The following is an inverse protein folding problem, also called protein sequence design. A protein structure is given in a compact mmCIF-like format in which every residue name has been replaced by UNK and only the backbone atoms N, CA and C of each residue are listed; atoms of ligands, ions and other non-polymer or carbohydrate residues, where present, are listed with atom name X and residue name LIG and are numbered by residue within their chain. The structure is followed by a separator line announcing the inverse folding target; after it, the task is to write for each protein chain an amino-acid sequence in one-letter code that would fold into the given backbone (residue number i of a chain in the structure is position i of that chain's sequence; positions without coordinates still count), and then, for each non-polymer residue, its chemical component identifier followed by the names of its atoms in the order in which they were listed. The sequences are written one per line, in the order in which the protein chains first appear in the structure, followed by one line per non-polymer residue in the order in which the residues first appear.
data_IF_270955889013
#
_entry.id   IF_270955889013
#
_cell.length_a   1.000
_cell.length_b   1.000
_cell.length_c   1.000
_cell.angle_alpha   90.00
_cell.angle_beta   90.00
_cell.angle_gamma   90.00
#
_symmetry.space_group_name_H-M   'P 1'
#
loop_
_entity.id
_entity.type
_entity.pdbx_description
1 polymer ?
#
# COMPACT_ATOMS: atom_id res chain seq x y z
N UNK A 1 -6.69 29.63 6.30
CA UNK A 1 -7.39 28.25 6.36
C UNK A 1 -6.72 26.96 7.04
N UNK A 2 -6.35 27.65 8.25
CA UNK A 2 -5.73 26.78 9.30
C UNK A 2 -5.97 25.62 9.58
N UNK A 3 -7.83 25.82 9.85
CA UNK A 3 -8.75 24.67 10.35
C UNK A 3 -9.18 23.87 8.77
N UNK A 4 -9.13 23.94 7.76
CA UNK A 4 -9.49 23.31 6.78
C UNK A 4 -8.68 21.83 6.38
N UNK A 5 -9.00 21.00 5.64
CA UNK A 5 -8.30 20.09 4.89
C UNK A 5 -8.84 19.83 3.82
N UNK A 6 -8.09 18.79 3.26
CA UNK A 6 -8.22 18.70 1.56
C UNK A 6 -9.77 18.44 1.17
N UNK A 7 -10.54 17.39 2.37
CA UNK A 7 -11.64 16.91 2.30
C UNK A 7 -13.09 18.36 2.40
N UNK A 8 -12.80 18.96 3.10
CA UNK A 8 -13.23 20.48 2.90
C UNK A 8 -13.73 21.27 1.35
N UNK A 9 -13.17 20.96 0.54
CA UNK A 9 -13.05 21.09 -0.71
C UNK A 9 -13.69 20.37 -1.62
N UNK A 10 -14.30 18.68 -0.99
CA UNK A 10 -14.50 18.20 -1.85
C UNK A 10 -16.21 18.59 -2.42
N UNK A 11 -16.53 19.06 -1.27
CA UNK A 11 -18.24 19.65 -1.59
C UNK A 11 -18.16 20.85 -0.68
N UNK A 12 -18.53 22.11 -1.44
CA UNK A 12 -19.09 23.35 -0.88
C UNK A 12 -20.71 23.54 -1.18
N UNK A 13 -21.81 23.82 -0.37
CA UNK A 13 -22.59 24.46 -0.98
C UNK A 13 -23.02 25.45 -1.50
N UNK A 14 -23.84 24.82 -2.86
CA UNK A 14 -23.87 26.14 -4.15
C UNK A 14 -22.46 26.46 -4.65
N UNK A 15 -21.96 25.82 -4.86
CA UNK A 15 -20.55 26.19 -5.69
C UNK A 15 -20.17 24.69 -6.48
N UNK A 16 -20.09 25.31 -7.78
CA UNK A 16 -19.53 24.24 -8.74
C UNK A 16 -18.26 23.62 -8.19
N UNK A 17 -17.80 22.97 -9.15
CA UNK A 17 -16.77 22.20 -9.26
C UNK A 17 -15.10 23.12 -9.48
N UNK A 18 -15.57 24.22 -10.15
CA UNK A 18 -14.83 25.21 -10.94
C UNK A 18 -14.04 26.32 -9.80
N UNK A 19 -15.19 26.93 -9.20
CA UNK A 19 -15.32 27.48 -8.01
C UNK A 19 -14.49 27.10 -6.69
N UNK A 20 -14.67 25.60 -6.53
CA UNK A 20 -13.99 24.73 -5.93
C UNK A 20 -12.41 24.55 -6.16
N UNK A 21 -12.24 24.39 -6.76
CA UNK A 21 -10.86 24.45 -7.51
C UNK A 21 -10.00 25.97 -7.63
N UNK A 22 -10.81 26.62 -7.35
CA UNK A 22 -10.08 27.87 -7.54
C UNK A 22 -9.96 28.43 -5.78
N UNK A 23 -10.91 27.91 -4.69
CA UNK A 23 -10.73 27.98 -3.76
C UNK A 23 -9.25 27.04 -2.69
N UNK A 24 -9.94 25.85 -3.68
CA UNK A 24 -8.27 24.89 -3.29
C UNK A 24 -7.34 25.33 -3.74
N UNK A 25 -6.89 26.07 -4.67
CA UNK A 25 -5.86 26.91 -5.00
C UNK A 25 -5.21 27.91 -4.14
N UNK A 26 -6.28 29.34 -3.83
CA UNK A 26 -5.97 29.41 -2.17
C UNK A 26 -5.47 28.81 -0.99
N UNK A 27 -6.06 27.81 -1.24
CA UNK A 27 -5.50 27.39 -0.03
C UNK A 27 -4.31 26.69 0.04
N UNK A 28 -4.17 25.80 -1.22
CA UNK A 28 -2.40 25.51 -1.27
C UNK A 28 -1.43 26.95 -1.35
N UNK A 29 -1.69 27.96 -1.80
CA UNK A 29 -1.29 28.83 -1.88
C UNK A 29 -0.18 29.41 -0.74
N UNK A 30 -1.70 29.59 0.83
CA UNK A 30 -1.83 29.79 2.13
C UNK A 30 -0.86 28.79 2.68
N UNK A 31 -0.85 27.30 2.67
CA UNK A 31 -0.45 26.37 2.82
C UNK A 31 1.11 26.37 3.17
N UNK A 32 1.43 26.79 1.25
CA UNK A 32 2.69 26.33 0.78
C UNK A 32 3.49 27.70 1.58
N UNK A 33 3.22 28.90 1.31
CA UNK A 33 3.56 30.26 2.00
C UNK A 33 3.67 29.86 4.15
N UNK A 34 3.15 29.22 4.32
CA UNK A 34 3.43 28.62 5.74
C UNK A 34 4.38 27.73 5.81
N UNK A 35 4.61 27.03 4.60
CA UNK A 35 5.91 25.72 4.89
C UNK A 35 5.10 24.40 5.62
N UNK A 36 3.92 24.37 5.12
CA UNK A 36 2.50 23.64 5.84
C UNK A 36 2.38 22.90 4.98
N UNK A 37 2.43 22.67 3.17
CA UNK A 37 2.31 21.70 2.72
C UNK A 37 3.50 21.27 2.30
N UNK A 38 3.47 19.87 2.56
CA UNK A 38 4.94 19.10 2.92
C UNK A 38 4.22 17.73 1.41
N UNK A 39 3.74 17.77 0.53
CA UNK A 39 3.02 17.06 -0.33
C UNK A 39 3.53 17.54 -1.89
N UNK A 40 3.55 16.28 -2.80
CA UNK A 40 4.14 16.19 -4.24
C UNK A 40 5.47 16.75 -4.42
N UNK A 41 6.39 16.55 -3.52
CA UNK A 41 7.55 17.37 -3.42
C UNK A 41 8.31 16.17 -4.96
N UNK A 42 9.03 17.17 -5.31
CA UNK A 42 9.76 16.95 -6.40
C UNK A 42 11.06 15.83 -6.16
N UNK A 43 11.82 15.50 -6.69
CA UNK A 43 13.03 14.55 -6.42
C UNK A 43 13.52 14.49 -7.79
N UNK A 44 14.69 14.69 -8.19
CA UNK A 44 15.87 14.34 -8.92
C UNK A 44 16.39 13.14 -9.39
N UNK A 45 16.73 12.25 -8.45
CA UNK A 45 16.99 10.83 -8.51
C UNK A 45 15.86 9.38 -8.55
N UNK A 46 16.52 8.89 -9.05
CA UNK A 46 15.78 7.68 -8.56
C UNK A 46 15.38 7.15 -7.33
N UNK A 47 14.41 6.29 -6.88
CA UNK A 47 14.03 5.74 -5.74
C UNK A 47 15.42 5.28 -5.03
N UNK A 48 15.28 5.30 -3.84
CA UNK A 48 16.50 5.05 -2.75
C UNK A 48 16.59 5.56 -1.44
N UNK A 49 17.64 5.16 -0.45
CA UNK A 49 17.69 5.44 0.82
C UNK A 49 18.20 6.98 0.77
N UNK A 50 19.30 7.30 -0.06
CA UNK A 50 19.05 8.82 -0.65
C UNK A 50 18.36 9.46 -1.77
N UNK A 51 17.99 10.41 -1.38
CA UNK A 51 17.00 10.99 -3.08
C UNK A 51 17.80 12.44 -2.50
N UNK A 52 17.75 12.92 -3.99
CA UNK A 52 18.20 14.40 -4.44
C UNK A 52 16.65 15.64 -4.28
N UNK A 53 16.66 16.41 -3.23
CA UNK A 53 15.27 17.43 -3.64
C UNK A 53 16.01 18.64 -3.26
N UNK A 54 15.53 19.84 -4.70
CA UNK A 54 15.92 21.19 -4.83
C UNK A 54 17.77 20.86 -4.16
N UNK A 55 18.59 20.23 -5.12
CA UNK A 55 19.92 20.41 -5.13
C UNK A 55 20.36 20.03 -4.00
N UNK A 56 19.78 19.34 -3.10
CA UNK A 56 20.38 18.79 -1.74
C UNK A 56 19.72 17.06 -1.29
N UNK A 57 21.00 15.94 -0.85
CA UNK A 57 20.85 15.00 -0.57
C UNK A 57 19.97 15.01 0.40
N UNK A 58 19.27 13.90 0.56
CA UNK A 58 17.76 13.75 1.79
C UNK A 58 17.84 12.22 1.98
N UNK A 59 18.18 11.88 3.09
CA UNK A 59 17.62 10.43 3.81
C UNK A 59 16.18 10.14 3.31
N UNK A 60 15.96 9.27 2.91
CA UNK A 60 14.01 9.09 2.29
C UNK A 60 13.59 8.10 2.83
N UNK A 61 12.33 8.21 3.65
CA UNK A 61 11.76 7.60 4.47
C UNK A 61 10.71 7.61 3.37
N UNK A 62 9.83 7.95 2.49
CA UNK A 62 8.82 7.97 2.45
C UNK A 62 8.25 6.56 0.93
N UNK A 63 9.95 6.16 0.60
CA UNK A 63 9.61 4.96 -0.15
C UNK A 63 8.73 3.67 0.20
N UNK A 64 8.50 3.04 -0.69
CA UNK A 64 7.77 1.34 -0.30
C UNK A 64 8.38 0.36 -0.99
N UNK A 65 9.17 0.79 -1.54
CA UNK A 65 10.69 -0.41 -2.08
C UNK A 65 11.42 -1.19 -1.05
N UNK A 66 10.83 -1.64 -0.31
CA UNK A 66 10.99 -2.07 0.78
C UNK A 66 12.54 -2.63 1.04
N UNK A 67 12.97 -4.12 -0.47
CA UNK A 67 13.67 -4.60 -0.86
C UNK A 67 14.54 -4.18 -1.45
N UNK A 68 14.29 -2.61 -2.11
CA UNK A 68 15.24 -1.64 -2.96
C UNK A 68 15.21 -2.26 -4.44
N UNK A 69 14.49 -3.00 -4.72
CA UNK A 69 14.38 -3.99 -6.39
C UNK A 69 14.56 -2.85 -7.59
N UNK A 70 13.90 -1.23 -7.36
CA UNK A 70 13.62 -0.22 -7.93
C UNK A 70 14.98 -0.04 -8.87
N UNK A 71 16.45 -0.11 -7.68
CA UNK A 71 17.40 0.05 -7.94
C UNK A 71 18.23 -1.02 -8.38
N UNK A 72 17.68 -2.54 -8.52
CA UNK A 72 19.06 -3.75 -8.53
C UNK A 72 18.94 -3.61 -9.63
N UNK A 73 20.21 -3.90 -10.50
CA UNK A 73 20.49 -4.45 -11.75
C UNK A 73 19.92 -5.38 -12.11
N UNK A 74 19.71 -6.45 -11.81
CA UNK A 74 19.16 -7.53 -12.65
C UNK A 74 17.86 -6.77 -12.84
N UNK A 75 17.55 -6.58 -12.05
CA UNK A 75 15.70 -5.95 -12.04
C UNK A 75 15.47 -4.74 -13.35
N UNK A 76 16.85 -3.73 -13.13
CA UNK A 76 17.07 -2.92 -14.39
C UNK A 76 16.52 -3.86 -15.95
N UNK A 77 17.73 -4.83 -15.91
CA UNK A 77 18.30 -5.21 -16.88
C UNK A 77 17.07 -6.34 -17.91
N UNK A 78 16.57 -7.00 -16.39
CA UNK A 78 15.21 -7.38 -17.14
C UNK A 78 14.02 -6.83 -17.89
N UNK A 79 13.45 -5.30 -17.29
CA UNK A 79 13.26 -4.26 -17.90
C UNK A 79 13.64 -3.81 -19.26
N UNK A 80 14.49 -3.70 -19.47
CA UNK A 80 15.45 -2.88 -20.63
C UNK A 80 15.26 -4.50 -21.42
N UNK A 81 15.82 -5.84 -21.20
CA UNK A 81 15.52 -7.03 -22.01
C UNK A 81 14.43 -6.91 -23.06
N UNK A 82 13.37 -6.58 -21.33
CA UNK A 82 11.91 -6.66 -22.15
C UNK A 82 11.45 -5.56 -23.08
N UNK A 83 12.10 -4.32 -23.18
CA UNK A 83 11.77 -3.72 -23.78
C UNK A 83 12.87 -3.80 -25.48
N UNK A 84 13.58 -4.25 -25.19
CA UNK A 84 14.44 -4.21 -26.42
C UNK A 84 13.13 -5.77 -26.91
N UNK A 85 13.01 -6.55 -26.55
CA UNK A 85 12.53 -7.55 -27.64
C UNK A 85 11.10 -7.07 -27.66
N UNK A 86 10.05 -6.46 -26.92
CA UNK A 86 8.50 -6.50 -27.36
C UNK A 86 8.46 -4.72 -27.57
N UNK A 87 9.43 -3.90 -27.32
CA UNK A 87 8.92 -2.46 -27.49
C UNK A 87 8.56 -1.81 -25.97
N UNK A 88 7.92 -0.49 -26.19
CA UNK A 88 7.70 0.38 -25.18
C UNK A 88 6.58 -0.10 -24.54
N UNK A 89 5.24 -0.54 -25.20
CA UNK A 89 3.97 -0.82 -24.33
C UNK A 89 3.60 -2.05 -25.49
N UNK A 90 2.43 -2.43 -24.95
CA UNK A 90 1.27 -3.39 -25.19
C UNK A 90 0.39 -3.35 -26.64
N UNK A 91 0.13 -2.14 -27.17
CA UNK A 91 -0.19 -1.44 -27.90
C UNK A 91 -2.20 -1.91 -27.72
N UNK A 92 -2.43 -2.32 -26.95
CA UNK A 92 -3.87 -2.91 -26.99
C UNK A 92 -4.10 -2.95 -25.43
N UNK A 93 -5.34 -3.34 -25.30
CA UNK A 93 -6.16 -3.89 -24.20
C UNK A 93 -5.85 -5.37 -24.40
N UNK A 94 -5.97 -6.10 -23.19
CA UNK A 94 -6.02 -7.83 -23.51
C UNK A 94 -6.90 -8.43 -24.18
N UNK A 95 -8.31 -7.76 -24.18
CA UNK A 95 -9.18 -8.46 -25.03
C UNK A 95 -9.00 -8.34 -26.63
N UNK A 96 -8.65 -7.52 -26.96
CA UNK A 96 -8.06 -7.05 -28.33
C UNK A 96 -6.65 -7.30 -29.18
N UNK A 97 -5.88 -7.74 -28.53
CA UNK A 97 -4.63 -7.97 -28.66
C UNK A 97 -3.13 -7.90 -28.07
N UNK A 98 -3.15 -7.24 -26.54
CA UNK A 98 -2.56 -6.72 -25.18
C UNK A 98 -2.24 -7.75 -24.73
N UNK A 99 -2.62 -9.23 -25.31
CA UNK A 99 -1.87 -10.23 -24.14
C UNK A 99 -0.85 -10.89 -24.89
N UNK A 100 0.23 -11.03 -24.43
CA UNK A 100 1.47 -11.65 -24.79
C UNK A 100 2.24 -12.49 -23.55
N UNK A 101 3.10 -13.16 -24.37
CA UNK A 101 3.78 -14.16 -23.32
C UNK A 101 4.41 -14.15 -21.92
N UNK A 102 4.95 -13.01 -22.08
CA UNK A 102 5.28 -11.88 -20.77
C UNK A 102 3.93 -11.70 -20.03
N UNK A 103 3.07 -11.62 -20.32
CA UNK A 103 2.07 -11.68 -19.30
C UNK A 103 1.19 -13.23 -18.49
N UNK A 104 1.44 -13.81 -19.29
CA UNK A 104 1.16 -14.63 -19.01
C UNK A 104 2.69 -15.40 -18.26
N UNK A 105 3.68 -15.45 -18.60
CA UNK A 105 4.57 -15.98 -17.15
C UNK A 105 4.60 -14.67 -15.87
N UNK A 106 4.32 -13.58 -15.95
CA UNK A 106 3.87 -12.63 -15.03
C UNK A 106 3.14 -13.45 -14.01
N UNK A 107 1.85 -13.90 -14.68
CA UNK A 107 0.72 -14.67 -14.01
C UNK A 107 0.67 -15.40 -13.85
N UNK A 108 1.66 -16.37 -14.32
CA UNK A 108 2.34 -18.02 -13.29
C UNK A 108 3.11 -17.39 -12.38
N UNK A 109 4.14 -16.91 -12.67
CA UNK A 109 5.54 -16.22 -11.57
C UNK A 109 4.34 -15.48 -10.16
N UNK A 110 3.78 -15.14 -10.18
CA UNK A 110 2.74 -14.46 -9.28
C UNK A 110 2.05 -15.21 -8.40
N UNK A 111 1.45 -16.21 -9.46
CA UNK A 111 0.36 -17.37 -8.59
C UNK A 111 1.40 -18.20 -8.01
N UNK A 112 2.89 -18.49 -8.67
CA UNK A 112 3.45 -19.54 -8.02
C UNK A 112 4.24 -18.91 -6.84
N UNK A 113 4.48 -17.55 -6.77
CA UNK A 113 4.81 -16.87 -5.48
C UNK A 113 3.91 -17.46 -4.09
N UNK A 114 2.65 -17.01 -4.25
CA UNK A 114 1.90 -17.26 -3.56
C UNK A 114 1.17 -19.21 -3.34
N UNK A 115 2.22 -19.60 -4.08
CA UNK A 115 1.60 -21.19 -3.45
C UNK A 115 0.58 -21.64 -4.14
N UNK A 116 -0.17 -21.05 -4.97
CA UNK A 116 -0.95 -20.92 -6.21
C UNK A 116 -1.03 -21.17 -7.31
N UNK A 117 -2.24 -21.56 -8.05
CA UNK A 117 -1.59 -22.17 -9.71
C UNK A 117 -2.18 -20.59 -10.73
N UNK A 118 -2.94 -19.94 -10.15
CA UNK A 118 -4.04 -19.02 -11.21
C UNK A 118 -3.81 -17.67 -10.26
N UNK A 119 -3.27 -16.49 -11.43
CA UNK A 119 -3.63 -15.03 -11.29
C UNK A 119 -3.78 -14.14 -12.23
N UNK A 120 -4.72 -13.17 -12.08
CA UNK A 120 -4.75 -12.23 -13.26
C UNK A 120 -4.06 -10.69 -12.83
N UNK A 121 -3.25 -10.38 -13.16
CA UNK A 121 -2.63 -8.79 -13.28
C UNK A 121 -3.46 -7.70 -13.70
N UNK A 122 -3.40 -6.45 -12.80
CA UNK A 122 -4.06 -5.23 -13.31
C UNK A 122 -2.92 -4.34 -13.46
N UNK A 123 -3.20 -3.22 -14.32
CA UNK A 123 -2.32 -2.62 -14.49
C UNK A 123 -1.50 -1.51 -12.97
N UNK A 124 -2.80 -1.52 -12.19
CA UNK A 124 -1.83 -0.90 -10.58
C UNK A 124 -2.66 -1.77 -9.42
N UNK A 125 -2.03 -1.59 -8.61
CA UNK A 125 -2.33 -1.93 -7.41
C UNK A 125 -3.67 -1.86 -6.96
N UNK A 126 -4.02 -0.07 -7.50
CA UNK A 126 -5.66 0.20 -7.15
C UNK A 126 -6.39 -0.33 -8.03
N UNK A 127 -6.27 -0.66 -8.76
CA UNK A 127 -7.22 -1.15 -9.95
C UNK A 127 -7.80 -2.84 -9.79
N UNK A 128 -6.50 -3.42 -9.39
CA UNK A 128 -6.58 -5.07 -8.79
C UNK A 128 -7.77 -4.65 -7.17
N UNK A 129 -7.57 -4.11 -6.52
CA UNK A 129 -8.64 -4.14 -5.76
C UNK A 129 -10.16 -3.29 -6.36
N UNK A 130 -10.32 -2.68 -7.07
CA UNK A 130 -11.43 -1.44 -7.28
C UNK A 130 -11.96 -2.19 -8.36
N UNK A 131 -11.23 -2.82 -9.44
CA UNK A 131 -11.79 -3.37 -10.38
C UNK A 131 -12.53 -5.22 -10.28
N UNK A 132 -11.41 -5.75 -9.28
CA UNK A 132 -12.24 -6.91 -9.16
C UNK A 132 -13.16 -7.18 -8.38
N UNK A 133 -13.22 -6.01 -7.00
CA UNK A 133 -14.77 -5.72 -6.49
C UNK A 133 -15.60 -5.35 -6.88
N UNK A 134 -15.70 -4.59 -7.91
CA UNK A 134 -16.76 -4.19 -9.08
C UNK A 134 -17.25 -4.86 -9.93
N UNK A 135 -16.55 -6.05 -10.21
CA UNK A 135 -16.43 -6.97 -10.83
C UNK A 135 -17.22 -8.01 -9.96
N UNK A 136 -16.57 -9.07 -9.23
CA UNK A 136 -17.11 -9.56 -8.13
C UNK A 136 -18.38 -9.46 -7.62
N UNK A 137 -18.94 -8.47 -6.89
CA UNK A 137 -19.99 -8.30 -6.26
C UNK A 137 -21.39 -7.35 -7.17
N UNK A 138 -22.37 -7.72 -6.80
CA UNK A 138 -23.89 -7.42 -6.71
C UNK A 138 -23.93 -6.94 -5.61
N UNK A 139 -25.18 -6.25 -6.14
CA UNK A 139 -26.23 -5.48 -4.75
C UNK A 139 -26.69 -6.32 -4.09
N UNK A 140 -27.08 -7.90 -3.81
CA UNK A 140 -27.85 -8.69 -3.32
C UNK A 140 -26.88 -9.07 -1.95
N UNK A 141 -25.11 -8.77 -2.47
CA UNK A 141 -24.35 -9.49 -1.22
C UNK A 141 -23.58 -8.47 -0.40
N UNK A 142 -23.32 -8.40 0.66
CA UNK A 142 -22.58 -8.15 1.79
C UNK A 142 -20.97 -8.11 2.04
N UNK A 143 -20.54 -6.86 2.45
CA UNK A 143 -19.67 -6.38 2.38
C UNK A 143 -18.64 -6.38 3.93
N UNK A 144 -17.99 -6.68 4.41
CA UNK A 144 -17.56 -5.82 5.96
C UNK A 144 -16.07 -6.14 5.56
N UNK A 145 -15.98 -4.52 5.78
CA UNK A 145 -14.75 -3.80 5.79
C UNK A 145 -13.89 -3.48 7.05
N UNK A 146 -12.74 -3.78 7.48
CA UNK A 146 -12.14 -3.27 8.41
C UNK A 146 -12.04 -1.53 7.89
N UNK A 147 -11.90 -0.61 9.08
CA UNK A 147 -11.69 0.99 8.81
C UNK A 147 -10.01 1.08 8.21
N UNK A 148 -9.34 0.16 8.78
CA UNK A 148 -7.94 0.59 7.84
C UNK A 148 -7.60 0.15 6.51
N UNK A 149 -8.78 -0.38 5.63
CA UNK A 149 -8.52 -1.35 4.32
C UNK A 149 -8.46 0.41 3.70
N UNK A 150 -7.43 0.10 2.47
CA UNK A 150 -6.84 1.03 1.90
C UNK A 150 -7.93 1.26 0.87
N UNK A 151 -8.02 2.55 0.28
CA UNK A 151 -8.68 3.53 -0.20
C UNK A 151 -9.37 2.86 -1.82
N UNK A 152 -8.59 2.17 -2.30
CA UNK A 152 -9.33 1.42 -3.46
C UNK A 152 -10.08 -0.01 -3.29
N UNK A 153 -10.06 -0.43 -2.03
CA UNK A 153 -11.41 -0.99 -1.49
C UNK A 153 -12.29 -0.62 -1.40
N UNK A 154 -11.99 0.71 -0.37
CA UNK A 154 -13.49 1.56 0.06
C UNK A 154 -13.89 1.93 -1.63
N UNK A 155 -13.40 2.27 -1.99
CA UNK A 155 -14.05 2.46 -3.79
C UNK A 155 -14.51 1.51 -4.49
N UNK A 156 -13.76 0.35 -4.79
CA UNK A 156 -14.56 -0.71 -4.98
C UNK A 156 -15.73 -1.46 -4.33
N UNK A 157 -15.90 -0.87 -3.47
CA UNK A 157 -17.15 -1.58 -2.63
C UNK A 157 -17.90 -0.34 -2.42
N UNK A 158 -18.21 1.29 -3.39
CA UNK A 158 -19.07 2.40 -2.88
C UNK A 158 -20.26 1.90 -3.30
N UNK A 159 -20.20 1.35 -4.48
CA UNK A 159 -21.98 1.21 -4.89
C UNK A 159 -22.61 -0.18 -4.21
N UNK A 160 -22.29 -0.81 -3.35
CA UNK A 160 -22.36 -2.29 -2.43
C UNK A 160 -22.86 -2.20 -1.34
N UNK A 161 -23.53 -2.91 -0.58
CA UNK A 161 -24.45 -3.17 0.64
C UNK A 161 -23.27 -3.60 1.12
N UNK A 162 -22.29 -2.30 2.55
CA UNK A 162 -21.16 -2.78 3.26
C UNK A 162 -21.36 -2.10 4.75
N UNK A 163 -20.30 -2.78 5.25
CA UNK A 163 -20.46 -2.67 6.93
C UNK A 163 -19.23 -2.45 6.72
N UNK A 164 -18.54 -1.27 7.55
CA UNK A 164 -17.68 -0.73 8.08
C UNK A 164 -17.10 -1.46 9.49
N UNK A 165 -16.53 -2.01 10.34
CA UNK A 165 -16.12 -2.27 11.46
C UNK A 165 -14.91 -1.60 11.53
N UNK A 166 -15.27 -1.57 12.98
CA UNK A 166 -14.00 -1.09 14.01
C UNK A 166 -12.60 -1.69 13.69
N UNK A 167 -11.41 -0.83 13.44
CA UNK A 167 -9.85 -2.08 13.11
C UNK A 167 -9.44 -2.66 14.02
N UNK A 168 -9.18 -3.89 13.42
CA UNK A 168 -8.94 -4.95 14.39
C UNK A 168 -9.73 -5.72 15.28
N UNK A 169 -10.88 -5.15 15.58
CA UNK A 169 -11.77 -5.42 16.20
C UNK A 169 -13.05 -6.98 15.99
N UNK A 170 -12.21 -8.08 16.52
CA UNK A 170 -12.82 -9.25 16.39
C UNK A 170 -14.09 -9.31 16.62
N UNK A 171 -15.01 -8.51 17.99
CA UNK A 171 -16.45 -9.07 18.20
C UNK A 171 -16.93 -7.37 17.27
N UNK A 172 -16.79 -6.69 16.64
CA UNK A 172 -17.50 -6.15 15.71
C UNK A 172 -17.49 -7.00 14.27
N UNK A 173 -16.61 -7.80 14.06
CA UNK A 173 -16.08 -8.73 12.88
C UNK A 173 -17.27 -9.31 13.15
N UNK A 174 -17.21 -10.32 14.32
CA UNK A 174 -18.21 -11.48 14.49
C UNK A 174 -19.97 -10.62 14.89
N UNK A 175 -20.23 -9.70 15.41
CA UNK A 175 -21.36 -9.13 15.01
C UNK A 175 -21.77 -8.71 13.56
N UNK A 176 -20.75 -8.24 12.89
CA UNK A 176 -21.46 -8.01 11.43
C UNK A 176 -21.66 -9.26 10.87
N UNK A 177 -21.11 -10.57 10.69
CA UNK A 177 -20.95 -11.60 10.42
C UNK A 177 -22.58 -12.79 10.66
N UNK A 178 -22.68 -12.57 12.29
CA UNK A 178 -23.61 -13.21 12.72
C UNK A 178 -25.19 -12.51 11.82
N UNK A 179 -24.97 -11.34 11.85
CA UNK A 179 -25.97 -10.45 11.30
C UNK A 179 -26.11 -10.59 10.03
N UNK A 180 -25.30 -10.97 8.97
CA UNK A 180 -25.05 -11.46 7.51
C UNK A 180 -25.72 -12.58 7.22
N UNK A 181 -25.26 -13.67 8.18
CA UNK A 181 -25.29 -14.79 7.58
C UNK A 181 -26.79 -15.42 7.49
N UNK A 182 -26.95 -16.02 6.48
CA UNK A 182 -27.60 -16.80 5.68
C UNK A 182 -28.73 -15.20 4.95
N UNK A 183 -28.37 -14.41 5.04
CA UNK A 183 -29.27 -13.10 4.34
C UNK A 183 -28.63 -12.73 2.86
N UNK A 184 -27.44 -13.00 2.66
CA UNK A 184 -26.78 -12.68 1.29
C UNK A 184 -26.37 -13.79 0.64
N UNK A 185 -26.37 -13.94 -0.85
CA UNK A 185 -25.50 -15.05 -1.42
C UNK A 185 -24.42 -14.70 -1.25
N UNK A 186 -23.79 -13.42 -1.01
CA UNK A 186 -21.95 -13.67 -0.71
C UNK A 186 -22.31 -12.80 0.27
N UNK A 187 -21.57 -13.27 1.25
CA UNK A 187 -20.62 -12.50 1.96
C UNK A 187 -19.11 -12.15 2.13
N UNK A 188 -18.59 -11.07 1.83
CA UNK A 188 -17.18 -11.20 1.53
C UNK A 188 -16.65 -10.09 2.67
N UNK A 189 -15.76 -10.58 3.40
CA UNK A 189 -14.47 -9.94 4.34
C UNK A 189 -13.65 -9.41 3.70
N UNK A 190 -13.14 -7.89 3.85
CA UNK A 190 -11.58 -7.44 3.31
C UNK A 190 -11.18 -6.92 4.34
N UNK A 191 -9.76 -7.20 4.33
CA UNK A 191 -8.80 -6.54 5.42
C UNK A 191 -7.61 -6.82 4.33
N UNK A 192 -6.72 -5.25 4.96
CA UNK A 192 -5.39 -5.38 4.82
C UNK A 192 -4.09 -6.37 5.42
N UNK A 193 -3.56 -7.26 4.88
CA UNK A 193 -2.27 -7.81 6.08
C UNK A 193 -1.52 -6.97 6.65
N UNK A 194 -1.20 -6.16 6.36
CA UNK A 194 -0.55 -5.04 7.02
C UNK A 194 -1.20 -3.40 6.27
N UNK A 195 -1.92 -2.72 7.45
CA UNK A 195 -2.15 -1.48 7.35
C UNK A 195 -1.06 -0.63 7.35
N UNK A 196 -1.78 0.40 5.72
CA UNK A 196 -1.33 1.78 5.92
C UNK A 196 -0.23 2.56 6.27
N UNK A 197 -1.10 2.96 7.36
CA UNK A 197 -1.29 4.34 8.01
C UNK A 197 -0.48 3.66 9.16
N UNK A 198 -1.04 2.57 9.76
CA UNK A 198 -0.44 2.39 11.25
C UNK A 198 1.01 1.38 11.17
N UNK A 199 0.53 0.32 10.49
CA UNK A 199 1.90 -0.79 10.28
C UNK A 199 1.63 -1.81 10.88
N UNK A 200 0.63 -2.09 11.26
CA UNK A 200 0.17 -3.30 12.25
C UNK A 200 -0.30 -4.04 11.03
N UNK A 201 -0.64 -5.43 11.65
CA UNK A 201 -1.25 -6.37 11.32
C UNK A 201 -2.82 -7.12 11.56
N UNK A 202 -3.23 -7.16 10.63
CA UNK A 202 -4.45 -7.96 10.93
C UNK A 202 -4.57 -9.19 11.66
N UNK A 203 -5.32 -9.63 12.62
CA UNK A 203 -5.57 -10.86 13.37
C UNK A 203 -5.94 -11.81 12.60
N UNK A 204 -5.22 -12.05 11.48
CA UNK A 204 -5.32 -13.11 10.61
C UNK A 204 -6.37 -14.51 11.30
N UNK A 205 -5.41 -15.05 11.57
CA UNK A 205 -6.10 -16.26 12.11
C UNK A 205 -7.55 -16.31 12.61
N UNK A 206 -7.42 -15.49 13.49
CA UNK A 206 -9.26 -15.45 14.49
C UNK A 206 -10.19 -14.58 12.93
N UNK A 207 -9.59 -14.18 12.28
CA UNK A 207 -10.61 -13.88 11.14
C UNK A 207 -10.94 -14.79 9.95
N UNK A 208 -10.07 -15.45 9.88
CA UNK A 208 -10.39 -16.83 9.25
C UNK A 208 -11.33 -18.09 10.18
N UNK A 209 -11.28 -17.91 11.08
CA UNK A 209 -11.99 -18.73 11.80
C UNK A 209 -13.45 -18.27 12.13
N UNK A 210 -13.70 -17.17 12.10
CA UNK A 210 -14.49 -16.24 12.21
C UNK A 210 -15.49 -16.34 10.64
N UNK A 211 -14.64 -16.43 9.87
CA UNK A 211 -15.00 -16.86 8.21
C UNK A 211 -15.51 -17.87 7.73
N UNK A 212 -14.87 -18.91 8.68
CA UNK A 212 -15.23 -20.16 8.55
C UNK A 212 -16.88 -20.53 9.34
N UNK A 213 -16.50 -19.73 10.39
CA UNK A 213 -17.96 -20.01 11.14
C UNK A 213 -19.11 -19.75 10.56
N UNK A 214 -19.02 -18.63 9.97
CA UNK A 214 -20.13 -17.96 9.58
C UNK A 214 -20.79 -18.16 7.69
N UNK A 215 -19.27 -19.28 7.28
CA UNK A 215 -19.81 -19.30 5.71
C UNK A 215 -19.05 -17.87 4.80
N UNK A 216 -18.43 -17.02 5.72
CA UNK A 216 -18.13 -16.03 4.27
C UNK A 216 -16.95 -16.19 4.15
N UNK A 217 -16.38 -15.59 2.77
CA UNK A 217 -15.51 -15.31 2.39
C UNK A 217 -14.29 -14.30 2.28
N UNK A 218 -13.21 -14.73 2.45
CA UNK A 218 -12.37 -13.56 2.49
C UNK A 218 -10.88 -13.09 1.63
N UNK A 219 -10.75 -11.73 1.57
CA UNK A 219 -9.76 -10.85 0.88
C UNK A 219 -8.70 -10.49 1.90
N UNK A 220 -7.60 -10.65 1.14
CA UNK A 220 -6.29 -9.79 1.92
C UNK A 220 -5.82 -9.12 0.64
N UNK A 221 -5.73 -7.87 1.27
CA UNK A 221 -4.93 -7.05 0.35
C UNK A 221 -4.02 -7.24 1.49
N UNK A 222 -2.78 -7.60 0.78
CA UNK A 222 -1.26 -7.74 1.38
C UNK A 222 -0.33 -7.20 0.51
N UNK A 223 -0.22 -5.61 -0.04
CA UNK A 223 0.56 -4.72 -0.54
C UNK A 223 1.26 -4.82 0.26
N UNK A 224 1.18 -4.20 1.26
CA UNK A 224 2.67 -3.83 2.66
C UNK A 224 2.90 -5.28 3.02
N UNK A 225 2.67 -6.40 3.21
CA UNK A 225 3.10 -7.49 3.44
C UNK A 225 3.92 -8.12 2.77
N UNK A 226 3.42 -8.07 1.77
CA UNK A 226 4.67 -8.58 0.30
C UNK A 226 5.82 -8.33 0.74
N UNK A 227 7.12 -9.55 0.77
CA UNK A 227 8.58 -8.80 0.93
C UNK A 227 8.91 -8.51 2.02
N UNK A 228 7.49 -8.41 3.24
CA UNK A 228 7.96 -7.89 4.48
C UNK A 228 7.60 -8.68 5.60
N UNK A 229 6.59 -9.52 5.54
CA UNK A 229 6.04 -10.15 6.56
C UNK A 229 6.37 -11.47 5.83
N UNK A 230 6.57 -12.64 7.05
CA UNK A 230 6.53 -14.07 6.73
C UNK A 230 8.13 -14.61 6.73
N UNK A 231 8.22 -15.88 6.86
CA UNK A 231 9.63 -16.48 7.30
C UNK A 231 10.16 -15.98 5.44
N UNK A 232 9.54 -15.82 4.57
CA UNK A 232 10.29 -16.25 2.95
C UNK A 232 9.55 -15.37 2.20
N UNK A 233 9.03 -14.16 2.60
CA UNK A 233 8.50 -12.63 2.22
C UNK A 233 6.76 -12.80 1.70
N UNK A 234 6.59 -13.77 1.86
CA UNK A 234 4.87 -14.21 1.08
C UNK A 234 4.06 -13.34 2.00
N UNK A 235 4.02 -12.37 2.80
CA UNK A 235 2.86 -11.53 3.67
C UNK A 235 2.62 -12.14 4.42
N UNK A 236 1.07 -11.57 5.29
CA UNK A 236 1.02 -12.40 6.47
C UNK A 236 0.22 -13.84 6.35
N UNK A 237 -0.23 -13.80 5.65
CA UNK A 237 -0.81 -15.01 4.53
C UNK A 237 -0.15 -16.26 5.24
N UNK A 238 1.13 -16.35 4.70
CA UNK A 238 2.25 -17.26 5.34
C UNK A 238 2.23 -17.11 6.56
N UNK A 239 2.17 -15.99 7.23
CA UNK A 239 2.25 -16.48 8.94
C UNK A 239 1.92 -17.67 9.86
N UNK A 240 0.31 -17.88 9.12
CA UNK A 240 -0.76 -18.86 9.70
C UNK A 240 -0.64 -20.18 8.61
N UNK A 241 0.17 -19.68 7.59
CA UNK A 241 -0.11 -21.29 6.54
C UNK A 241 -1.16 -21.35 5.83
N UNK A 242 -2.36 -19.96 5.74
CA UNK A 242 -3.43 -20.41 5.53
C UNK A 242 -3.60 -19.95 3.77
N UNK A 243 -3.15 -20.99 3.30
CA UNK A 243 -3.21 -20.39 1.85
C UNK A 243 -4.33 -21.11 1.30
N UNK A 244 -4.88 -21.85 1.64
CA UNK A 244 -6.15 -22.45 1.25
C UNK A 244 -7.67 -22.11 1.78
N UNK A 245 -7.25 -20.81 3.11
CA UNK A 245 -8.00 -20.52 3.77
C UNK A 245 -8.70 -19.04 3.27
N UNK A 246 -7.99 -18.52 2.31
CA UNK A 246 -8.02 -17.42 1.74
C UNK A 246 -8.64 -17.09 0.01
N UNK A 247 -9.76 -16.57 -0.16
CA UNK A 247 -10.17 -16.95 -1.66
C UNK A 247 -9.69 -15.35 -2.15
N UNK A 248 -9.00 -14.67 -2.08
CA UNK A 248 -8.99 -13.79 -3.12
C UNK A 248 -7.39 -13.06 -2.27
N UNK A 249 -6.25 -13.41 -2.56
CA UNK A 249 -5.16 -12.39 -2.03
C UNK A 249 -4.40 -11.42 -3.31
N UNK A 250 -4.99 -9.92 -2.82
CA UNK A 250 -4.39 -8.57 -3.61
C UNK A 250 -3.21 -8.47 -3.34
N UNK A 251 -2.88 -7.35 -4.18
CA UNK A 251 -1.75 -6.51 -3.98
C UNK A 251 -1.27 -5.92 -5.04
N UNK A 252 0.25 -5.18 -5.11
CA UNK A 252 0.31 -4.32 -5.76
C UNK A 252 2.39 -4.91 -5.86
N UNK A 253 2.68 -4.53 -7.29
CA UNK A 253 3.67 -4.68 -7.90
C UNK A 253 4.95 -3.31 -7.27
N UNK A 254 4.00 -2.15 -7.02
CA UNK A 254 4.72 -0.72 -6.87
C UNK A 254 5.41 -0.74 -6.06
N UNK A 255 5.64 -1.87 -4.90
CA UNK A 255 6.30 -1.68 -3.82
C UNK A 255 7.05 -2.29 -3.47
N UNK A 256 7.62 -3.57 -2.59
CA UNK A 256 8.44 -4.77 -2.75
C UNK A 256 9.08 -4.87 -4.33
N UNK A 257 8.04 -5.33 -5.20
CA UNK A 257 8.39 -6.06 -6.77
C UNK A 257 9.40 -4.62 -7.44
N UNK A 258 9.15 -3.27 -7.18
CA UNK A 258 9.37 -2.22 -8.09
C UNK A 258 9.20 -1.56 -9.31
N UNK A 259 8.12 -1.96 -9.61
CA UNK A 259 7.30 -1.24 -10.51
C UNK A 259 5.53 -1.54 -10.71
N UNK A 260 5.16 -0.41 -11.34
CA UNK A 260 3.68 -0.58 -11.62
C UNK A 260 3.03 -1.64 -11.75
N UNK A 261 2.11 -2.07 -11.11
CA UNK A 261 1.28 -3.30 -11.88
C UNK A 261 0.19 -3.54 -10.30
N UNK A 262 -0.72 -4.24 -10.60
CA UNK A 262 -1.52 -5.38 -9.11
C UNK A 262 -1.85 -7.01 -9.91
N UNK A 263 -2.25 -7.18 -8.34
CA UNK A 263 -2.52 -8.59 -8.79
C UNK A 263 -3.80 -9.21 -8.35
N UNK A 264 -4.70 -10.12 -8.47
CA UNK A 264 -5.13 -11.23 -7.30
C UNK A 264 -4.97 -12.18 -8.23
N UNK A 265 -4.71 -13.19 -7.30
CA UNK A 265 -4.16 -14.49 -7.09
C UNK A 265 -5.42 -15.44 -6.31
N UNK A 266 -6.22 -16.29 -6.85
CA UNK A 266 -7.56 -16.75 -6.68
C UNK A 266 -7.49 -18.26 -6.84
N UNK A 267 -8.49 -19.10 -7.12
CA UNK A 267 -9.18 -19.71 -7.58
C UNK A 267 -9.14 -19.90 -9.22
N UNK A 268 -8.94 -20.98 -9.82
CA UNK A 268 -9.05 -20.88 -11.52
C UNK A 268 -10.30 -20.00 -12.43
N UNK A 269 -11.48 -20.41 -11.46
CA UNK A 269 -12.82 -20.29 -11.86
C UNK A 269 -12.78 -18.94 -11.44
N UNK A 270 -12.21 -18.21 -10.28
CA UNK A 270 -11.97 -16.95 -10.09
C UNK A 270 -11.49 -16.20 -11.23
N UNK A 271 -10.26 -16.25 -11.14
CA UNK A 271 -9.32 -15.81 -12.13
C UNK A 271 -9.80 -15.66 -13.70
N UNK A 272 -10.58 -16.87 -14.34
CA UNK A 272 -10.69 -16.79 -15.34
C UNK A 272 -12.15 -15.79 -15.40
N UNK A 273 -13.06 -15.92 -14.68
CA UNK A 273 -14.03 -14.73 -14.32
C UNK A 273 -13.83 -13.55 -14.27
N UNK A 274 -12.82 -12.85 -14.00
CA UNK A 274 -12.13 -11.66 -13.30
C UNK A 274 -11.43 -11.14 -15.05
N UNK A 275 -10.98 -12.23 -15.84
CA UNK A 275 -10.27 -11.79 -16.80
C UNK A 275 -11.31 -11.35 -18.20
N UNK A 276 -12.05 -12.24 -17.63
CA UNK A 276 -13.51 -11.94 -19.21
C UNK A 276 -14.15 -11.08 -18.45
N UNK A 277 -14.67 -10.67 -17.27
CA UNK A 277 -16.03 -9.67 -16.79
C UNK A 277 -15.73 -8.35 -16.21
N UNK A 278 -14.18 -8.23 -15.85
CA UNK A 278 -13.39 -7.31 -15.16
C UNK A 278 -13.34 -5.95 -16.66
N UNK A 279 -14.33 -5.16 -16.35
CA UNK A 279 -14.05 -4.24 -17.66
C UNK A 279 -12.86 -3.25 -17.42
N UNK A 280 -12.40 -2.89 -16.42
CA UNK A 280 -11.52 -2.44 -16.37
C UNK A 280 -10.07 -2.83 -16.74
N UNK A 281 -10.22 -4.35 -16.45
CA UNK A 281 -9.04 -5.39 -17.25
C UNK A 281 -9.14 -5.18 -18.43
N UNK A 282 -10.50 -5.36 -18.97
CA UNK A 282 -10.73 -5.81 -20.48
C UNK A 282 -10.46 -4.33 -21.26
N UNK A 283 -10.45 -3.58 -20.80
CA UNK A 283 -10.67 -1.89 -21.94
C UNK A 283 -9.37 -1.00 -21.19
N UNK A 284 -8.66 -1.64 -20.78
CA UNK A 284 -7.34 -1.01 -20.20
C UNK A 284 -6.27 -1.78 -21.07
N UNK A 285 -5.39 -0.54 -21.70
CA UNK A 285 -4.02 -0.96 -21.96
C UNK A 285 -3.49 -2.14 -20.98
N UNK A 286 -2.53 -3.05 -21.34
CA UNK A 286 -1.88 -4.49 -20.55
C UNK A 286 -0.98 -3.42 -20.34
N UNK A 287 -0.26 -4.21 -18.96
CA UNK A 287 1.10 -3.95 -18.52
C UNK A 287 2.87 -3.73 -19.93
N UNK A 288 3.42 -2.54 -19.79
CA UNK A 288 4.44 -2.69 -20.57
C UNK A 288 4.76 -3.96 -20.50
N UNK A 289 5.88 -4.13 -21.89
CA UNK A 289 7.31 -5.06 -21.49
C UNK A 289 8.37 -4.89 -20.43
N UNK A 290 8.32 -4.03 -19.87
CA UNK A 290 9.16 -3.27 -19.19
C UNK A 290 8.97 -4.34 -17.59
N UNK A 291 7.69 -4.73 -17.61
CA UNK A 291 7.24 -5.91 -16.20
C UNK A 291 7.51 -7.29 -16.20
N UNK A 292 8.76 -7.08 -16.95
CA UNK A 292 9.61 -8.54 -17.04
C UNK A 292 10.38 -8.29 -15.77
N UNK A 293 10.83 -7.11 -15.28
CA UNK A 293 11.48 -6.87 -14.38
C UNK A 293 10.65 -7.32 -12.92
N UNK A 294 9.43 -7.40 -12.62
CA UNK A 294 8.61 -7.84 -11.72
C UNK A 294 8.60 -9.28 -11.74
N UNK A 295 9.10 -10.35 -12.62
CA UNK A 295 9.12 -11.61 -12.90
C UNK A 295 10.87 -11.72 -12.67
N UNK A 296 11.80 -10.78 -12.43
CA UNK A 296 13.06 -10.72 -11.64
C UNK A 296 12.81 -10.61 -10.15
N UNK A 297 12.21 -9.43 -9.91
CA UNK A 297 12.13 -9.30 -8.65
C UNK A 297 11.70 -10.37 -7.82
N UNK A 298 10.66 -11.05 -8.24
CA UNK A 298 10.01 -12.05 -7.42
C UNK A 298 11.03 -12.99 -7.61
N UNK A 299 11.65 -13.68 -8.56
CA UNK A 299 12.80 -14.35 -7.89
C UNK A 299 13.76 -14.41 -7.61
N UNK A 300 14.27 -13.01 -7.15
CA UNK A 300 14.95 -12.63 -6.32
C UNK A 300 14.69 -12.66 -4.67
N UNK A 301 13.58 -12.86 -4.18
CA UNK A 301 13.17 -12.86 -2.93
C UNK A 301 13.49 -14.07 -2.83
N UNK A 302 13.58 -15.33 -3.58
CA UNK A 302 14.07 -16.30 -3.45
C UNK A 302 15.36 -16.75 -3.28
N UNK A 303 16.01 -16.25 -4.54
CA UNK A 303 17.59 -15.93 -4.82
C UNK A 303 18.29 -15.45 -3.75
N UNK A 304 17.74 -14.30 -3.49
CA UNK A 304 18.40 -13.49 -2.76
C UNK A 304 18.39 -13.13 -1.00
N UNK A 305 17.74 -13.87 -0.35
CA UNK A 305 16.73 -13.79 1.15
C UNK A 305 17.40 -12.90 1.96
N UNK A 306 18.44 -12.88 1.48
CA UNK A 306 19.57 -11.84 2.56
C UNK A 306 18.92 -10.41 2.31
N UNK A 307 18.15 -9.63 1.91
CA UNK A 307 17.30 -8.37 1.44
C UNK A 307 16.42 -8.22 2.89
N UNK A 308 15.88 -9.30 2.61
CA UNK A 308 14.80 -9.41 4.10
C UNK A 308 15.26 -9.86 5.29
N UNK A 309 16.43 -10.31 5.50
CA UNK A 309 17.21 -10.39 7.16
C UNK A 309 17.46 -8.93 7.26
N UNK A 310 18.24 -8.22 6.26
CA UNK A 310 18.98 -6.96 6.21
C UNK A 310 17.59 -5.60 6.30
N UNK A 311 16.08 -6.23 5.86
CA UNK A 311 14.83 -5.30 6.26
C UNK A 311 14.85 -5.45 7.68
N UNK A 312 14.43 -7.18 8.03
CA UNK A 312 14.04 -7.43 9.54
C UNK A 312 14.98 -6.75 10.66
N UNK A 313 16.35 -6.81 10.19
CA UNK A 313 17.75 -6.21 11.29
C UNK A 313 16.99 -4.51 11.22
N UNK A 314 16.76 -4.12 10.30
CA UNK A 314 16.91 -2.40 10.30
C UNK A 314 15.74 -1.92 10.58
N UNK A 315 14.44 -2.40 10.42
CA UNK A 315 13.02 -2.27 10.92
C UNK A 315 13.45 -2.95 13.01
N UNK A 316 14.41 -3.68 12.97
CA UNK A 316 13.98 -3.97 14.92
C UNK A 316 14.83 -2.79 15.57
N UNK A 317 15.93 -2.37 14.72
CA UNK A 317 17.23 -1.39 14.98
C UNK A 317 16.43 -0.15 14.92
N UNK A 318 15.55 0.50 14.29
CA UNK A 318 15.29 1.91 13.92
C UNK A 318 13.90 1.98 14.78
N UNK A 319 13.34 0.90 15.25
CA UNK A 319 11.94 0.68 16.20
C UNK A 319 12.67 0.94 17.36
N UNK A 320 13.38 0.22 17.67
CA UNK A 320 14.44 0.00 19.25
C UNK A 320 14.70 1.49 19.21
N UNK A 321 15.21 2.22 18.40
CA UNK A 321 15.92 4.02 18.39
C UNK A 321 14.64 4.87 18.78
N UNK A 322 13.77 4.49 17.94
CA UNK A 322 12.80 5.42 18.20
C UNK A 322 11.62 5.11 19.68
N UNK A 323 11.57 3.74 19.99
CA UNK A 323 10.98 4.15 21.38
C UNK A 323 11.87 4.36 22.48
N UNK A 324 12.89 4.11 22.63
CA UNK A 324 14.15 4.77 23.34
C UNK A 324 14.31 6.52 23.07
N UNK A 325 13.57 6.60 22.75
CA UNK A 325 13.01 8.41 22.45
C UNK A 325 12.02 8.78 23.15
N UNK A 326 11.30 7.51 23.46
CA UNK A 326 9.83 7.51 24.10
C UNK A 326 8.59 8.17 22.99
N UNK A 327 9.26 7.98 21.65
CA UNK A 327 8.13 8.01 20.39
C UNK A 327 6.81 7.69 20.40
N UNK A 328 5.89 7.92 20.35
CA UNK A 328 4.64 7.33 20.57
C UNK A 328 4.46 6.04 18.74
N UNK A 329 5.21 5.34 18.52
CA UNK A 329 4.79 4.30 17.29
C UNK A 329 3.99 3.50 16.70
N UNK A 330 2.61 3.68 17.94
CA UNK A 330 1.80 2.50 17.88
C UNK A 330 1.86 0.89 17.81
N UNK A 331 1.43 0.50 17.43
CA UNK A 331 1.81 -1.10 17.43
C UNK A 331 2.44 -1.70 16.43
N UNK A 332 3.50 -1.09 15.13
CA UNK A 332 3.71 -0.98 13.55
C UNK A 332 4.26 -2.42 13.94
N UNK A 333 4.70 -3.46 13.30
CA UNK A 333 5.16 -4.63 13.43
C UNK A 333 5.47 -4.86 11.85
N UNK A 334 5.66 -3.87 10.95
CA UNK A 334 6.52 -3.84 9.81
C UNK A 334 7.48 -2.95 9.74
N UNK A 335 7.20 -2.66 8.33
CA UNK A 335 8.78 -1.69 7.69
C UNK A 335 8.07 -0.20 7.40
N UNK A 336 6.57 -0.14 8.24
CA UNK A 336 6.21 1.36 8.40
C UNK A 336 6.22 1.78 9.80
N UNK A 337 7.00 2.68 10.15
CA UNK A 337 7.13 3.57 11.41
C UNK A 337 6.19 4.62 11.70
N UNK A 338 4.89 4.84 11.80
CA UNK A 338 4.16 5.89 12.21
C UNK A 338 4.51 6.31 13.85
N UNK A 339 4.84 8.32 13.87
CA UNK A 339 4.86 8.61 14.56
C UNK A 339 3.84 9.42 15.38
N UNK A 340 3.05 9.01 16.13
CA UNK A 340 1.54 10.01 16.38
C UNK A 340 1.81 11.37 16.34
N UNK A 341 1.45 12.50 16.50
CA UNK A 341 1.92 13.93 16.65
C UNK A 341 0.87 14.74 17.36
N UNK A 342 -0.66 14.48 16.82
CA UNK A 342 -1.94 14.20 17.10
C UNK A 342 -2.39 15.92 16.78
N UNK A 343 -1.58 16.48 16.57
CA UNK A 343 -1.86 18.28 15.71
C UNK A 343 -1.33 18.05 14.54
N UNK A 344 -2.44 18.64 13.30
CA UNK A 344 -2.03 18.93 12.33
C UNK A 344 -1.36 20.08 11.79
N UNK A 345 -1.14 20.88 12.45
CA UNK A 345 0.15 21.99 12.24
C UNK A 345 1.03 21.99 12.55
N UNK A 346 1.23 21.54 14.33
CA UNK A 346 2.30 20.96 14.47
C UNK A 346 3.18 20.06 13.77
N UNK A 347 2.33 18.64 13.30
CA UNK A 347 2.86 17.59 12.17
C UNK A 347 3.36 17.88 11.00
N UNK A 348 2.80 19.63 10.34
CA UNK A 348 3.19 20.03 9.18
C UNK A 348 4.95 20.74 9.32
N UNK A 349 4.45 21.45 10.40
CA UNK A 349 5.70 21.67 10.68
C UNK A 349 7.24 20.68 11.28
N UNK A 350 6.58 20.02 11.38
CA UNK A 350 7.82 18.78 12.14
C UNK A 350 8.09 18.31 11.21
N UNK A 351 7.14 17.90 9.61
CA UNK A 351 7.55 17.69 8.38
C UNK A 351 8.47 18.55 7.86
N UNK A 352 8.30 19.51 8.15
CA UNK A 352 9.16 20.55 7.00
C UNK A 352 10.94 20.69 7.85
N UNK A 353 10.46 20.77 8.82
CA UNK A 353 11.89 20.71 9.92
C UNK A 353 12.84 19.39 9.55
N UNK A 354 11.69 18.32 9.15
CA UNK A 354 13.33 16.96 9.22
C UNK A 354 13.67 17.12 7.71
N UNK A 355 12.89 17.88 6.92
CA UNK A 355 13.52 18.38 5.64
C UNK A 355 14.38 18.88 5.67
N UNK A 356 14.18 20.60 6.43
CA UNK A 356 15.89 21.42 6.40
C UNK A 356 17.04 20.56 7.39
N UNK A 357 16.35 19.60 7.70
CA UNK A 357 17.73 18.88 8.46
C UNK A 357 18.08 17.32 7.89
N UNK A 358 17.90 16.99 6.44
CA UNK A 358 18.05 16.01 5.38
C UNK A 358 17.28 14.97 5.64
N UNK A 359 16.44 14.96 6.24
CA UNK A 359 15.22 13.78 6.00
C UNK A 359 13.97 14.39 5.23
N UNK A 360 13.66 13.47 4.35
CA UNK A 360 12.92 13.13 3.87
C UNK A 360 11.62 12.01 4.32
N UNK A 361 10.18 12.46 4.75
CA UNK A 361 9.23 11.70 5.42
C UNK A 361 8.19 12.60 5.42
N UNK A 362 6.83 11.52 5.40
CA UNK A 362 5.49 12.02 4.75
C UNK A 362 4.90 12.56 6.25
N UNK A 363 4.05 13.34 5.81
CA UNK A 363 3.01 14.42 6.68
C UNK A 363 1.74 13.56 6.26
N UNK A 364 0.97 13.02 7.26
CA UNK A 364 0.07 12.40 6.81
C UNK A 364 -0.91 13.21 8.33
N UNK A 365 -2.36 13.43 7.52
CA UNK A 365 -3.15 14.12 8.16
C UNK A 365 -4.61 13.99 7.77
N UNK A 366 -5.34 14.29 8.45
CA UNK A 366 -6.91 13.93 7.67
C UNK A 366 -7.40 14.64 6.69
N UNK A 367 -7.97 13.54 5.62
CA UNK A 367 -8.67 12.73 5.69
C UNK A 367 -8.25 11.36 5.58
N UNK A 368 -6.99 10.99 5.52
CA UNK A 368 -6.24 9.95 5.37
C UNK A 368 -6.27 9.08 7.11
N UNK A 369 -6.21 9.81 8.25
CA UNK A 369 -6.15 9.38 9.67
C UNK A 369 -7.34 10.53 10.33
N UNK A 370 -7.86 9.69 11.46
CA UNK A 370 -8.39 11.11 12.23
C UNK A 370 -7.93 12.14 12.45
N UNK A 371 -8.64 13.35 12.83
CA UNK A 371 -8.02 14.61 12.92
C UNK A 371 -6.72 14.51 14.18
N UNK A 372 -7.49 13.73 15.04
CA UNK A 372 -6.62 13.84 16.34
C UNK A 372 -5.26 12.49 16.31
N UNK A 373 -4.97 11.75 15.36
CA UNK A 373 -3.92 11.11 14.84
C UNK A 373 -3.29 11.33 13.61
N UNK A 374 -3.09 12.40 13.32
CA UNK A 374 -1.77 13.63 12.72
C UNK A 374 -0.19 12.84 12.83
N UNK A 375 0.26 12.60 12.13
CA UNK A 375 1.69 11.58 12.31
C UNK A 375 2.62 12.00 11.36
N UNK A 376 3.95 11.62 11.41
CA UNK A 376 4.75 11.23 10.52
C UNK A 376 5.35 9.82 10.26
N UNK A 377 4.35 9.58 8.71
CA UNK A 377 4.94 8.64 8.17
C UNK A 377 6.31 8.24 7.55
N UNK A 378 6.52 7.14 8.24
CA UNK A 378 8.27 7.03 7.71
C UNK A 378 8.33 4.71 7.54
N UNK A 379 8.95 4.71 6.00
CA UNK A 379 9.30 3.33 5.71
C UNK A 379 10.53 3.39 5.63
N UNK A 380 10.66 2.11 6.45
CA UNK A 380 12.44 1.53 6.59
C UNK A 380 12.16 0.92 4.75
N UNK A 381 13.82 0.69 4.38
CA UNK A 381 14.05 -0.37 3.40
C UNK A 381 15.20 -1.28 3.60
N UNK A 382 15.12 -2.42 3.11
CA UNK A 382 16.74 -2.54 3.67
C UNK A 382 18.28 -2.11 2.73
N UNK A 383 17.91 -1.13 2.22
CA UNK A 383 19.07 0.21 1.62
C UNK A 383 19.41 0.67 2.07
N UNK A 384 18.35 1.32 3.45
CA UNK A 384 19.26 1.86 4.58
C UNK A 384 20.33 1.79 5.20
N UNK A 385 21.44 2.37 5.89
CA UNK A 385 22.46 1.53 6.70
C UNK A 385 22.07 1.96 7.77
N UNK A 386 22.62 1.71 8.74
CA UNK A 386 22.92 1.62 10.30
C UNK A 386 23.16 3.44 10.38
N UNK A 387 24.10 3.87 10.20
CA UNK A 387 24.58 5.33 9.68
C UNK A 387 23.16 6.21 9.14
N UNK A 388 22.77 5.70 8.78
CA UNK A 388 21.17 6.89 7.98
C UNK A 388 20.67 6.77 8.89
N UNK A 389 20.55 5.62 9.96
CA UNK A 389 18.87 5.22 10.79
C UNK A 389 19.35 6.43 11.88
N UNK A 390 20.66 6.47 12.29
CA UNK A 390 20.59 7.14 13.00
C UNK A 390 20.85 8.63 13.11
N UNK A 391 21.62 8.81 11.81
CA UNK A 391 21.00 10.57 11.70
C UNK A 391 19.66 10.97 11.81
N UNK A 392 18.54 9.99 11.43
CA UNK A 392 17.14 9.87 11.06
C UNK A 392 16.72 10.02 12.97
N UNK A 393 17.12 9.16 13.44
CA UNK A 393 17.23 9.24 15.22
C UNK A 393 17.83 10.48 15.84
N UNK A 394 18.89 10.99 14.95
CA UNK A 394 19.32 12.22 16.30
C UNK A 394 18.46 13.29 15.59
N UNK A 395 18.03 13.50 14.41
CA UNK A 395 16.95 14.09 14.13
C UNK A 395 15.86 14.12 14.77
N UNK A 396 15.09 12.87 15.36
CA UNK A 396 13.94 12.68 15.43
C UNK A 396 14.45 13.39 16.99
N UNK A 397 15.72 12.93 17.96
CA UNK A 397 15.89 13.42 19.43
C UNK A 397 15.78 14.94 19.04
N UNK A 398 16.39 15.86 18.35
CA UNK A 398 16.37 17.06 18.27
C UNK A 398 14.71 18.06 18.31
N UNK A 399 13.66 17.05 16.94
CA UNK A 399 12.49 17.78 17.35
C UNK A 399 11.42 17.28 18.17
N UNK A 400 12.14 16.42 19.13
CA UNK A 400 11.29 16.10 20.24
C UNK A 400 11.72 17.28 21.36
N UNK A 401 12.88 17.44 21.39
CA UNK A 401 12.96 18.56 22.37
C UNK A 401 12.25 19.92 22.04
N UNK A 402 12.50 20.47 20.38
CA UNK A 402 12.22 21.98 19.75
C UNK A 402 10.36 21.69 20.14
N UNK A 403 9.45 20.24 20.21
CA UNK A 403 8.24 20.22 19.78
C UNK A 403 7.57 19.55 21.05
N UNK A 404 8.53 19.58 22.25
CA UNK A 404 8.07 19.03 23.15
C UNK A 404 7.01 17.87 23.03
N UNK A 405 7.82 16.72 22.62
CA UNK A 405 6.96 15.45 21.91
C UNK A 405 7.00 14.36 23.37
#
# INVERSE_FOLDING_TARGET
FDNNSFRDFEYIQGMDTWGRAKMFQAYLDDQTAKGQLNYRLVTTTGCGPIVEMAGKPMISLVSNDYLGFTQHPAVKQAAINGIMKYGTGAGASPAIGGHYDYHELLEKTTAGFFRKKHAIIYTTGYTSNSASLQCILTKDDHVILDAGVHTSVMEGCQCFNRKTVKHNDLEAYEHALRLSKGKHPLVLVIIDGVYSQDGDLAPLKAIIELCKHYGAKLMVDDAHGTGVIGKTGRGLVETCDAWDDIDLITGTFSKTFGHIGGYVVASEEMVNYLKFQSKQHLFSASLSPACLSIVKAIELVDEEPLWMSVLKDNCKYFRHGLLSLGLNIGDTRSAIFPVRIGDKIKNARICHDMQQKGVYANQINYPAVSMKDARIRMGVTARHTKEQLDEVLNVWADIKKEFAL
#
